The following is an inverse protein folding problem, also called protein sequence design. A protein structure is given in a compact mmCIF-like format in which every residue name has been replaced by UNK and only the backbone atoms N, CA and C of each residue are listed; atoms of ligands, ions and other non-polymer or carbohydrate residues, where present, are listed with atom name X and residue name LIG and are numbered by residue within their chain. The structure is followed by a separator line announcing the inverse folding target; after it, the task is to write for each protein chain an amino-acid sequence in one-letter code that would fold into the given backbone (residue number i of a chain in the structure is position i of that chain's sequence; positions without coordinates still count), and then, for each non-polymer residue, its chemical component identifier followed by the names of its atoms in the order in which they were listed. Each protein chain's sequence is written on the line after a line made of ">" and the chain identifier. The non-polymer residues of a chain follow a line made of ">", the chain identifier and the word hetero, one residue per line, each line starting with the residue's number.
data_IF_537447749158
#
_entry.id   IF_537447749158
#
_cell.length_a   1.000
_cell.length_b   1.000
_cell.length_c   1.000
_cell.angle_alpha   90.00
_cell.angle_beta   90.00
_cell.angle_gamma   90.00
#
_symmetry.space_group_name_H-M   'P 1'
#
loop_
_entity.id
_entity.type
_entity.pdbx_description
1 polymer ?
#
# COMPACT_ATOMS: atom_id res chain seq x y z
N UNK A 1 12.00 4.98 -12.16
CA UNK A 1 11.55 5.12 -10.77
C UNK A 1 10.28 4.89 -10.49
N UNK A 2 9.67 3.51 -10.50
CA UNK A 2 8.06 2.97 -10.93
C UNK A 2 7.95 2.69 -8.62
N UNK A 3 7.04 3.34 -8.79
CA UNK A 3 5.96 3.23 -7.12
C UNK A 3 4.81 2.45 -7.31
N UNK A 4 4.27 1.82 -6.57
CA UNK A 4 3.18 0.84 -6.42
C UNK A 4 2.79 1.85 -5.06
N UNK A 5 1.16 1.99 -5.60
CA UNK A 5 0.03 2.05 -4.27
C UNK A 5 -0.89 1.58 -3.79
N UNK A 6 -0.16 0.86 -2.84
CA UNK A 6 -1.28 0.09 -1.80
C UNK A 6 -2.25 0.48 -1.01
N UNK A 7 -3.32 0.24 -1.48
CA UNK A 7 -4.01 0.61 -0.36
C UNK A 7 -5.95 0.11 -0.34
N UNK A 8 -6.74 -0.09 0.47
CA UNK A 8 -7.68 -0.66 0.51
C UNK A 8 -8.41 -0.09 -0.62
N UNK A 9 -9.72 -1.01 -1.37
CA UNK A 9 -10.53 -1.10 -1.84
C UNK A 9 -11.64 0.32 -1.50
N UNK A 10 -11.60 0.46 -0.58
CA UNK A 10 -12.20 1.42 0.30
C UNK A 10 -12.18 2.84 -0.10
N UNK A 11 -11.01 3.28 -0.59
CA UNK A 11 -10.12 4.46 -1.04
C UNK A 11 -10.24 4.59 -2.21
N UNK A 12 -10.82 3.66 -3.29
CA UNK A 12 -11.71 3.98 -4.71
C UNK A 12 -12.32 4.64 -4.57
N UNK A 13 -13.53 4.83 -3.81
CA UNK A 13 -14.44 5.42 -4.07
C UNK A 13 -14.73 6.74 -2.97
N UNK A 14 -14.98 7.92 -2.88
CA UNK A 14 -15.35 8.39 -4.11
C UNK A 14 -13.99 8.75 -5.02
N UNK A 15 -13.78 8.89 -6.16
CA UNK A 15 -12.49 9.08 -7.24
C UNK A 15 -11.53 10.23 -7.36
N UNK A 16 -12.46 11.48 -6.59
CA UNK A 16 -11.42 12.56 -6.05
C UNK A 16 -10.96 12.60 -5.31
N UNK A 17 -11.23 11.50 -3.86
CA UNK A 17 -10.11 11.34 -2.62
C UNK A 17 -9.06 10.49 -3.87
N UNK A 18 -8.99 9.57 -4.46
CA UNK A 18 -8.52 8.59 -4.82
C UNK A 18 -7.64 9.72 -5.23
N UNK A 19 -8.03 10.01 -6.42
CA UNK A 19 -6.76 10.87 -6.75
C UNK A 19 -6.07 11.91 -6.37
N UNK A 20 -6.39 12.58 -5.16
CA UNK A 20 -5.45 13.22 -4.13
C UNK A 20 -4.66 12.63 -3.69
N UNK A 21 -4.85 11.19 -3.31
CA UNK A 21 -4.12 10.16 -2.62
C UNK A 21 -2.86 10.16 -4.12
N UNK A 22 -2.60 9.63 -4.96
CA UNK A 22 -2.23 9.77 -5.89
C UNK A 22 -1.22 11.19 -6.21
N UNK A 23 -2.18 12.27 -5.91
CA UNK A 23 -1.45 13.62 -6.49
C UNK A 23 -0.29 13.62 -4.70
N UNK A 24 -0.79 13.06 -4.03
CA UNK A 24 0.60 13.23 -2.76
C UNK A 24 1.96 12.40 -2.90
N UNK A 25 1.78 11.31 -3.30
CA UNK A 25 2.49 10.00 -3.64
C UNK A 25 3.50 10.97 -4.78
N UNK A 26 2.99 11.32 -5.85
CA UNK A 26 3.18 12.18 -7.02
C UNK A 26 4.48 13.11 -6.29
N UNK A 27 4.02 13.73 -5.39
CA UNK A 27 4.91 14.43 -4.60
C UNK A 27 6.06 14.00 -3.66
N UNK A 28 5.90 13.19 -3.44
CA UNK A 28 6.49 12.77 -2.56
C UNK A 28 7.77 12.18 -3.19
N UNK A 29 7.51 11.22 -4.80
CA UNK A 29 8.43 10.65 -5.49
C UNK A 29 8.13 11.31 -7.18
N UNK A 30 9.01 12.87 -6.73
CA UNK A 30 8.59 13.37 -8.19
C UNK A 30 9.25 12.77 -9.64
N UNK A 31 8.67 12.36 -10.61
CA UNK A 31 9.07 11.98 -11.65
C UNK A 31 8.86 10.31 -11.44
N UNK A 32 8.41 10.13 -10.92
CA UNK A 32 8.38 8.58 -10.77
C UNK A 32 6.62 8.00 -11.55
N UNK A 33 7.08 7.04 -11.91
CA UNK A 33 5.51 5.83 -12.67
C UNK A 33 4.64 5.70 -11.05
N UNK A 34 3.73 6.27 -11.25
CA UNK A 34 2.85 5.71 -10.13
C UNK A 34 2.18 4.43 -10.54
N UNK A 35 2.39 3.29 -10.43
CA UNK A 35 1.14 2.33 -11.01
C UNK A 35 0.03 2.38 -9.58
N UNK A 36 -1.06 2.33 -10.05
CA UNK A 36 -2.45 1.97 -9.52
C UNK A 36 -2.98 1.13 -9.46
N UNK A 37 -2.99 0.02 -8.41
CA UNK A 37 -3.50 -0.57 -8.32
C UNK A 37 -5.29 -0.94 -9.65
N UNK A 38 -6.04 0.13 -8.70
CA UNK A 38 -6.88 0.28 -9.45
C UNK A 38 -7.31 0.27 -11.05
N UNK A 39 -6.40 0.89 -11.58
CA UNK A 39 -6.14 0.96 -13.24
C UNK A 39 -5.74 -0.42 -14.20
N UNK A 40 -5.01 -0.72 -12.60
CA UNK A 40 -3.77 -1.85 -13.33
C UNK A 40 -4.69 -3.52 -13.46
N UNK A 41 -5.13 -3.43 -12.43
CA UNK A 41 -6.14 -4.90 -12.05
C UNK A 41 -7.78 -4.85 -12.37
N UNK A 42 -8.31 -5.85 -12.91
CA UNK A 42 -9.55 -6.02 -13.18
C UNK A 42 -10.25 -6.56 -11.66
N UNK A 43 -9.62 -7.43 -11.09
CA UNK A 43 -10.11 -8.29 -9.76
C UNK A 43 -9.36 -9.24 -9.47
N UNK A 44 -9.39 -9.51 -8.60
CA UNK A 44 -8.20 -10.28 -6.96
C UNK A 44 -7.62 -11.74 -8.31
N UNK A 45 -8.49 -12.18 -9.01
CA UNK A 45 -7.55 -13.30 -10.03
C UNK A 45 -6.35 -12.75 -10.75
N UNK A 46 -7.15 -11.83 -11.39
CA UNK A 46 -5.71 -11.01 -12.28
C UNK A 46 -4.95 -10.41 -11.62
N UNK A 47 -5.29 -9.80 -10.50
CA UNK A 47 -4.44 -9.28 -9.90
C UNK A 47 -3.38 -10.54 -9.12
N UNK A 48 -3.90 -11.51 -8.68
CA UNK A 48 -2.84 -12.53 -8.40
C UNK A 48 -2.41 -12.86 -9.16
N UNK A 49 -2.47 -13.14 -10.44
CA UNK A 49 -1.65 -14.26 -11.61
C UNK A 49 -0.30 -13.01 -12.15
N UNK A 50 -0.21 -11.56 -11.87
CA UNK A 50 0.46 -10.55 -12.62
C UNK A 50 1.13 -9.95 -11.43
N UNK A 51 0.29 -9.93 -9.68
CA UNK A 51 1.21 -9.13 -8.89
C UNK A 51 2.80 -9.50 -9.14
N UNK A 52 3.07 -10.87 -9.28
CA UNK A 52 4.68 -11.46 -8.76
C UNK A 52 5.57 -10.56 -10.05
N UNK A 53 5.09 -10.78 -11.45
CA UNK A 53 6.11 -9.75 -12.49
C UNK A 53 5.71 -8.50 -12.21
N UNK A 54 4.69 -8.16 -11.94
CA UNK A 54 4.72 -6.28 -11.47
C UNK A 54 5.65 -6.03 -10.31
N UNK A 55 5.84 -7.04 -9.78
CA UNK A 55 6.48 -6.99 -8.44
C UNK A 55 7.84 -6.56 -8.29
N UNK A 56 8.66 -7.20 -9.39
CA UNK A 56 10.31 -7.56 -9.86
C UNK A 56 10.38 -6.38 -10.63
N UNK A 57 9.70 -5.30 -11.01
CA UNK A 57 9.76 -3.91 -11.65
C UNK A 57 9.40 -2.94 -11.11
N UNK A 58 9.07 -3.09 -9.33
CA UNK A 58 8.94 -1.79 -8.78
C UNK A 58 10.37 -1.45 -7.83
N UNK A 59 10.27 -0.11 -7.71
CA UNK A 59 10.97 0.29 -6.96
C UNK A 59 11.12 0.59 -5.42
N UNK A 60 10.02 1.04 -4.98
CA UNK A 60 9.26 1.28 -4.18
C UNK A 60 7.65 0.73 -4.12
N UNK A 61 7.13 0.78 -2.79
CA UNK A 61 5.71 0.19 -2.34
C UNK A 61 5.01 1.60 -1.53
N UNK A 62 4.17 2.56 -1.44
CA UNK A 62 3.28 2.68 -0.79
C UNK A 62 2.32 2.27 -0.15
N UNK A 63 2.26 2.14 1.53
CA UNK A 63 0.90 1.90 1.87
C UNK A 63 -0.14 3.16 1.73
N UNK A 64 -1.41 3.22 1.78
CA UNK A 64 -2.36 4.54 1.99
C UNK A 64 -3.43 3.39 3.33
N UNK A 65 -3.38 3.50 4.10
CA UNK A 65 -4.51 3.35 5.14
C UNK A 65 -5.77 3.16 5.10
N UNK A 66 -6.73 3.27 5.31
CA UNK A 66 -8.12 3.41 5.32
C UNK A 66 -7.85 3.69 7.38
N UNK A 67 -7.66 4.93 7.50
CA UNK A 67 -7.44 5.43 8.99
C UNK A 67 -6.09 4.22 9.81
N UNK A 68 -5.82 3.36 10.50
CA UNK A 68 -5.26 2.61 11.22
C UNK A 68 -5.39 1.22 10.17
N UNK A 69 -6.04 1.07 9.68
CA UNK A 69 -6.61 -0.12 8.80
C UNK A 69 -5.86 -0.29 7.38
N UNK A 70 -5.77 -1.75 7.03
CA UNK A 70 -5.54 -2.40 5.36
C UNK A 70 -6.19 -3.82 5.98
N UNK A 71 -6.35 -3.88 4.22
CA UNK A 71 -7.34 -5.11 3.42
C UNK A 71 -6.02 -6.42 3.44
N UNK A 72 -6.09 -7.44 3.73
CA UNK A 72 -5.36 -8.46 3.64
C UNK A 72 -4.71 -8.50 2.33
N UNK A 73 -5.27 -8.07 1.40
CA UNK A 73 -4.48 -7.56 0.38
C UNK A 73 -3.35 -6.98 -0.18
N UNK A 74 -3.91 -5.46 0.57
CA UNK A 74 -2.11 -4.77 1.11
C UNK A 74 -1.16 -5.75 1.92
N UNK A 75 -1.59 -6.25 3.04
CA UNK A 75 -0.82 -7.11 3.71
C UNK A 75 0.04 -7.87 3.05
N UNK A 76 -0.40 -8.57 2.17
CA UNK A 76 0.35 -9.77 1.20
C UNK A 76 1.02 -8.60 0.48
N UNK A 77 0.78 -7.30 -0.38
CA UNK A 77 1.64 -6.80 -1.08
C UNK A 77 2.76 -6.00 -0.54
N UNK A 78 2.21 -6.16 1.55
CA UNK A 78 3.73 -5.49 1.49
C UNK A 78 4.76 -6.78 2.09
N UNK A 79 3.94 -7.66 2.86
CA UNK A 79 5.04 -9.03 2.56
C UNK A 79 5.46 -9.65 2.00
N UNK A 80 5.58 -9.35 0.52
CA UNK A 80 5.90 -9.83 -0.73
C UNK A 80 7.02 -9.06 -1.00
N UNK A 81 6.67 -7.46 -1.00
CA UNK A 81 7.50 -6.73 -0.88
C UNK A 81 8.88 -6.48 -0.11
N UNK A 82 8.49 -7.09 1.21
CA UNK A 82 9.60 -7.28 2.36
C UNK A 82 10.55 -8.34 1.70
N UNK A 83 9.66 -9.17 1.46
CA UNK A 83 10.42 -10.53 0.95
C UNK A 83 11.15 -10.16 -0.43
N UNK A 84 11.08 -8.79 -1.15
CA UNK A 84 11.90 -9.08 -2.73
C UNK A 84 12.72 -8.04 -2.12
N UNK A 85 12.57 -7.00 -0.78
CA UNK A 85 13.91 -6.44 -0.41
C UNK A 85 13.53 -4.95 -0.54
N UNK A 86 11.94 -4.55 -1.45
CA UNK A 86 12.15 -3.40 -2.12
C UNK A 86 11.80 -1.86 -0.80
N UNK A 87 12.50 -1.01 -1.02
CA UNK A 87 11.64 -0.01 0.12
C UNK A 87 10.05 0.12 -0.06
N UNK A 88 8.87 -0.09 1.39
CA UNK A 88 8.10 0.37 1.40
C UNK A 88 8.07 1.98 2.69
N UNK A 89 7.31 2.38 2.39
CA UNK A 89 6.28 3.70 2.72
C UNK A 89 4.77 3.61 3.20
N UNK A 90 4.55 4.37 4.42
CA UNK A 90 3.43 4.31 4.88
C UNK A 90 2.81 5.54 5.05
N UNK A 91 1.76 6.00 4.98
CA UNK A 91 0.91 7.50 5.09
C UNK A 91 0.35 7.54 6.07
N UNK A 92 0.68 8.43 6.87
CA UNK A 92 0.36 8.60 8.51
C UNK A 92 -0.28 9.96 8.84
N UNK A 93 -0.15 11.26 7.48
CA UNK A 93 -0.29 12.53 8.13
C UNK A 93 0.90 12.71 7.02
N UNK A 94 2.27 12.18 7.18
CA UNK A 94 3.33 11.94 6.44
C UNK A 94 3.55 10.58 5.98
N UNK A 95 4.36 10.66 5.12
CA UNK A 95 4.85 9.56 4.70
C UNK A 95 6.42 8.90 5.02
N UNK A 96 6.38 7.98 6.12
CA UNK A 96 7.54 7.61 6.98
C UNK A 96 7.57 5.78 6.28
N UNK A 97 9.06 5.49 6.21
CA UNK A 97 9.01 4.51 6.09
C UNK A 97 8.63 3.28 6.66
N UNK A 98 8.58 1.94 6.54
CA UNK A 98 7.82 0.82 7.05
C UNK A 98 8.59 0.63 8.51
N UNK A 99 9.57 0.67 9.14
CA UNK A 99 10.30 0.75 10.29
C UNK A 99 9.63 1.53 11.22
N UNK A 100 9.15 1.96 10.93
CA UNK A 100 8.55 2.94 12.36
C UNK A 100 6.97 2.40 12.22
N UNK A 101 6.58 1.76 11.71
CA UNK A 101 5.56 0.53 11.92
C UNK A 101 5.38 -1.02 12.00
N UNK A 102 4.30 -1.51 12.64
CA UNK A 102 4.01 -2.99 13.08
C UNK A 102 2.72 -3.03 12.45
N UNK A 103 2.26 -3.69 12.17
CA UNK A 103 0.90 -4.43 12.07
C UNK A 103 0.87 -5.54 12.36
N UNK A 104 -0.51 -5.24 13.11
CA UNK A 104 -1.06 -6.58 13.61
C UNK A 104 -2.14 -6.94 12.97
N UNK A 105 -2.90 -8.26 12.89
CA UNK A 105 -3.67 -8.40 12.46
C UNK A 105 -5.61 -8.52 14.16
N UNK A 106 -6.04 -8.16 13.27
CA UNK A 106 -7.18 -7.70 13.88
C UNK A 106 -8.09 -8.89 13.99
N UNK A 107 -8.08 -9.60 14.92
CA UNK A 107 -8.74 -11.18 15.36
C UNK A 107 -9.85 -11.12 15.61
N UNK A 108 -10.40 -10.42 16.55
CA UNK A 108 -11.48 -9.98 17.43
C UNK A 108 -12.62 -8.95 16.59
N UNK A 109 -12.54 -8.28 15.63
CA UNK A 109 -13.45 -7.40 15.28
C UNK A 109 -13.62 -7.41 13.82
N UNK A 110 -12.47 -7.58 12.69
CA UNK A 110 -12.64 -8.16 11.81
C UNK A 110 -11.20 -9.22 10.92
N UNK A 111 -12.05 -10.05 10.49
CA UNK A 111 -10.38 -11.38 10.36
C UNK A 111 -10.02 -11.01 9.16
N UNK A 112 -10.57 -10.01 8.60
CA UNK A 112 -10.58 -9.63 7.36
C UNK A 112 -9.01 -7.86 7.05
N UNK A 113 -9.09 -7.51 8.19
CA UNK A 113 -8.34 -6.46 8.44
C UNK A 113 -7.35 -6.88 9.53
N UNK A 114 -6.00 -5.84 8.92
CA UNK A 114 -5.04 -5.56 9.50
C UNK A 114 -4.70 -3.78 9.94
N UNK A 115 -4.56 -3.58 11.67
CA UNK A 115 -4.30 -2.30 11.94
C UNK A 115 -2.37 -2.21 12.05
N UNK A 116 -1.75 -0.87 11.40
CA UNK A 116 -1.24 0.12 11.75
C UNK A 116 -0.81 0.35 12.46
N UNK A 117 0.20 -0.19 13.60
CA UNK A 117 0.71 0.20 14.77
C UNK A 117 2.16 1.16 14.92
N UNK A 118 1.51 2.63 14.82
CA UNK A 118 3.14 3.38 15.03
C UNK A 118 3.93 3.08 16.03
N UNK A 119 5.30 2.33 15.86
CA UNK A 119 6.30 1.76 17.02
C UNK A 119 6.88 3.57 17.50
N UNK A 120 6.75 3.19 18.73
CA UNK A 120 7.45 3.83 19.57
C UNK A 120 8.88 3.41 19.60
N UNK A 121 10.20 4.29 18.85
CA UNK A 121 11.18 4.29 18.66
C UNK A 121 11.52 4.05 20.77
N UNK A 122 11.79 3.27 21.01
CA UNK A 122 12.73 3.08 22.15
C UNK A 122 14.35 4.00 22.08
#
# INVERSE_FOLDING_TARGET
>A
MRVYVACPLTLYAPDHAYRRLLARVRRLFPGAEIVSPREMFTNTRDWLQRWPTLLSTLDALVVIPDGDRVGLGVLREVTDALFVGIPIYVYQGSFQPLDAFCFSLDVDTEPSRAVILKGEKE
#
